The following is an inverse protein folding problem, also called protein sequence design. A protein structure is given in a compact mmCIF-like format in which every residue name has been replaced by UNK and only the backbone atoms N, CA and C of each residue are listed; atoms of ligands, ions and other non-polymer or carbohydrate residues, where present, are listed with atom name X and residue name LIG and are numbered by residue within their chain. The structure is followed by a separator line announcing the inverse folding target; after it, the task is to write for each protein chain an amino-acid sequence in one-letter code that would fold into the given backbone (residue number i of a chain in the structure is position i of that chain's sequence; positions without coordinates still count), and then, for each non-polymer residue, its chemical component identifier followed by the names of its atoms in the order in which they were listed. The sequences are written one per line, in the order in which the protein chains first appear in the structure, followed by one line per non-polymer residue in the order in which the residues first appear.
data_IF_173978790557
#
_entry.id   IF_173978790557
#
_cell.length_a   1.000
_cell.length_b   1.000
_cell.length_c   1.000
_cell.angle_alpha   90.00
_cell.angle_beta   90.00
_cell.angle_gamma   90.00
#
_symmetry.space_group_name_H-M   'P 1'
#
loop_
_entity.id
_entity.type
_entity.pdbx_description
1 polymer ?
#
# COMPACT_ATOMS: atom_id res chain seq x y z
N UNK A 1 -1.39 9.19 -1.16
CA UNK A 1 -1.95 8.59 -0.32
C UNK A 1 -3.38 9.13 0.82
N UNK A 2 -4.03 8.59 0.92
CA UNK A 2 -5.41 9.10 2.04
C UNK A 2 -5.86 8.33 2.86
N UNK A 3 -6.84 9.04 4.25
CA UNK A 3 -7.01 8.06 5.01
C UNK A 3 -8.39 7.73 5.22
N UNK A 4 -8.67 6.55 5.51
CA UNK A 4 -10.59 6.22 5.94
C UNK A 4 -11.25 6.69 7.25
N UNK A 5 -12.12 7.13 7.58
CA UNK A 5 -12.50 7.40 9.04
C UNK A 5 -12.15 6.75 10.37
N UNK A 6 -11.43 5.53 9.51
CA UNK A 6 -10.99 4.38 10.82
C UNK A 6 -9.19 4.44 11.14
N UNK A 7 -8.78 5.94 10.01
CA UNK A 7 -6.87 6.15 9.84
C UNK A 7 -6.25 4.66 9.19
N UNK A 8 -7.27 3.65 8.15
CA UNK A 8 -6.48 3.04 7.31
C UNK A 8 -5.77 4.05 6.29
N UNK A 9 -4.86 3.52 5.75
CA UNK A 9 -4.30 4.09 4.93
C UNK A 9 -4.03 3.71 3.58
N UNK A 10 -5.04 4.32 2.28
CA UNK A 10 -4.97 3.64 0.95
C UNK A 10 -4.65 4.86 -0.27
N UNK A 11 -4.70 4.39 -1.14
CA UNK A 11 -3.75 4.69 -2.95
C UNK A 11 -4.48 3.98 -3.49
N UNK A 12 -5.80 5.24 -4.51
CA UNK A 12 -6.11 5.03 -5.97
C UNK A 12 -4.86 4.88 -7.03
N UNK A 13 -4.95 4.04 -7.63
CA UNK A 13 -3.85 3.83 -8.89
C UNK A 13 -4.90 3.85 -9.93
N UNK A 14 -5.02 4.33 -10.97
CA UNK A 14 -5.45 4.43 -12.04
C UNK A 14 -4.84 4.46 -13.28
N UNK A 15 -5.32 3.50 -14.36
CA UNK A 15 -4.50 3.73 -15.68
C UNK A 15 -5.55 4.80 -16.83
N UNK A 16 -4.92 5.86 -16.78
CA UNK A 16 -5.71 6.73 -17.94
C UNK A 16 -5.18 6.27 -19.33
N UNK A 17 -4.47 5.08 -19.60
CA UNK A 17 -4.22 5.13 -20.92
C UNK A 17 -5.68 4.10 -21.08
N UNK A 18 -6.73 3.94 -22.40
CA UNK A 18 -7.62 3.52 -22.27
C UNK A 18 -7.92 2.33 -23.83
N UNK A 19 -6.16 2.76 -24.03
CA UNK A 19 -5.67 1.57 -25.19
C UNK A 19 -5.23 0.39 -25.11
N UNK A 20 -4.08 0.86 -23.95
CA UNK A 20 -2.83 -0.51 -23.22
C UNK A 20 -3.04 -0.48 -21.83
N UNK A 21 -2.52 -1.64 -21.43
CA UNK A 21 -2.54 -2.16 -20.16
C UNK A 21 -0.68 -2.06 -19.66
N UNK A 22 -1.14 -1.02 -18.74
CA UNK A 22 0.22 -0.44 -17.81
C UNK A 22 0.84 -1.21 -16.09
N UNK A 23 1.62 -1.18 -15.91
CA UNK A 23 2.62 -1.64 -15.24
C UNK A 23 2.72 -0.64 -14.01
N UNK A 24 1.74 -0.80 -12.51
CA UNK A 24 2.07 0.89 -11.78
C UNK A 24 3.52 0.10 -11.05
N UNK A 25 4.20 0.43 -10.94
CA UNK A 25 5.23 0.20 -9.51
C UNK A 25 5.33 1.17 -8.97
N UNK A 26 4.95 0.67 -7.16
CA UNK A 26 4.89 1.55 -6.42
C UNK A 26 5.74 1.01 -5.28
N UNK A 27 7.06 2.34 -5.01
CA UNK A 27 7.72 2.63 -4.53
C UNK A 27 7.57 2.74 -2.72
N UNK A 28 7.61 1.75 -1.87
CA UNK A 28 7.60 2.38 0.06
C UNK A 28 8.82 2.01 0.49
N UNK A 29 9.17 3.45 1.68
CA UNK A 29 9.88 2.89 2.43
C UNK A 29 9.56 1.41 3.15
N UNK A 30 10.85 1.15 3.22
CA UNK A 30 11.20 -0.60 3.79
C UNK A 30 10.20 -0.58 5.34
N UNK A 31 10.59 0.38 5.79
CA UNK A 31 10.53 0.29 7.83
C UNK A 31 8.35 1.36 7.83
N UNK A 32 8.46 1.83 7.03
CA UNK A 32 7.02 2.53 7.28
C UNK A 32 5.52 1.26 6.44
N UNK A 33 6.14 0.20 6.00
CA UNK A 33 5.02 -0.95 5.37
C UNK A 33 5.36 -1.82 5.45
N UNK A 34 4.07 -2.76 6.28
CA UNK A 34 3.97 -4.31 6.41
C UNK A 34 3.41 -4.98 4.89
N UNK A 35 2.51 -4.23 4.69
CA UNK A 35 1.65 -5.00 3.87
C UNK A 35 0.79 -3.96 2.68
N UNK A 36 0.85 -4.85 1.43
CA UNK A 36 0.04 -3.85 0.62
C UNK A 36 -0.92 -4.79 0.15
N UNK A 37 -2.35 -4.41 0.27
CA UNK A 37 -3.44 -5.33 -0.56
C UNK A 37 -3.95 -4.48 -1.23
N UNK A 38 -4.29 -5.11 -2.92
CA UNK A 38 -5.69 -4.42 -3.71
C UNK A 38 -6.73 -5.17 -3.57
N UNK A 39 -7.77 -3.79 -3.66
CA UNK A 39 -9.41 -4.80 -3.46
C UNK A 39 -9.51 -5.25 -4.54
N UNK A 40 -9.87 -6.65 -4.74
CA UNK A 40 -10.75 -7.09 -5.82
C UNK A 40 -11.63 -6.45 -6.08
N UNK A 41 -12.33 -6.28 -7.20
CA UNK A 41 -13.60 -5.53 -7.64
C UNK A 41 -15.17 -5.98 -7.85
N UNK A 42 -14.29 -7.43 -8.09
CA UNK A 42 -15.29 -8.41 -8.88
C UNK A 42 -16.09 -9.27 -6.80
N UNK A 43 -15.17 -9.24 -6.24
CA UNK A 43 -15.53 -10.26 -4.70
C UNK A 43 -15.65 -9.50 -3.74
N UNK A 44 -15.30 -7.55 -3.80
CA UNK A 44 -15.06 -6.70 -2.76
C UNK A 44 -13.65 -7.08 -1.45
N UNK A 45 -12.90 -8.36 -1.86
CA UNK A 45 -12.32 -9.02 -0.63
C UNK A 45 -10.86 -7.93 -1.15
N UNK A 46 -9.66 -8.15 -0.13
CA UNK A 46 -8.86 -7.53 -0.28
C UNK A 46 -7.90 -8.52 -0.69
N UNK A 47 -6.67 -8.62 -1.55
CA UNK A 47 -5.86 -9.82 -1.82
C UNK A 47 -4.60 -9.18 -1.38
N UNK A 48 -3.35 -9.40 -0.55
CA UNK A 48 -2.12 -9.23 -0.63
C UNK A 48 -1.40 -9.53 -1.86
N UNK A 49 -0.45 -8.37 -2.40
CA UNK A 49 0.28 -8.04 -3.49
C UNK A 49 1.57 -8.78 -2.85
N UNK A 50 2.22 -9.12 -3.64
CA UNK A 50 4.10 -9.57 -3.12
C UNK A 50 4.88 -8.47 -2.88
N UNK A 51 5.53 -8.12 -2.39
CA UNK A 51 6.31 -7.13 -1.57
C UNK A 51 7.64 -7.41 -2.17
N UNK A 52 8.45 -7.07 -3.02
CA UNK A 52 9.90 -7.55 -3.47
C UNK A 52 11.16 -6.16 -2.56
N UNK A 53 11.69 -6.43 -1.82
CA UNK A 53 12.51 -5.74 -0.94
C UNK A 53 13.72 -5.31 -2.65
N UNK A 54 14.38 -4.21 -2.32
CA UNK A 54 14.92 -3.85 -3.39
C UNK A 54 15.90 -2.86 -2.28
N UNK A 55 16.92 -3.17 -1.63
CA UNK A 55 17.75 -2.17 -0.74
C UNK A 55 16.98 -1.60 0.15
N UNK A 56 16.92 -0.35 0.30
CA UNK A 56 15.94 0.31 1.70
C UNK A 56 14.55 -0.12 1.33
N UNK A 57 14.26 -0.16 -0.07
CA UNK A 57 12.90 0.11 -0.33
C UNK A 57 12.15 -0.93 -0.59
N UNK A 58 11.08 -1.12 -0.71
CA UNK A 58 9.50 -2.17 -0.85
C UNK A 58 8.87 -1.76 -1.77
N UNK A 59 9.30 -2.46 -3.04
CA UNK A 59 8.39 -2.31 -4.51
C UNK A 59 7.35 -3.39 -4.79
N UNK A 60 6.16 -3.00 -5.19
CA UNK A 60 5.11 -3.81 -5.37
C UNK A 60 4.21 -3.42 -7.23
N UNK A 61 4.41 -4.34 -7.64
CA UNK A 61 3.95 -4.60 -9.17
C UNK A 61 2.93 -4.75 -9.31
N UNK A 62 2.31 -3.95 -9.83
CA UNK A 62 0.55 -4.23 -9.97
C UNK A 62 -0.26 -3.87 -11.80
N UNK A 63 -0.33 -4.58 -12.29
CA UNK A 63 -0.87 -4.50 -13.96
C UNK A 63 -1.91 -3.77 -13.95
N UNK A 64 -2.72 -2.93 -14.68
CA UNK A 64 -3.38 -2.23 -14.87
C UNK A 64 -4.48 -2.20 -15.92
N UNK A 65 -5.52 -2.92 -16.67
CA UNK A 65 -6.27 -2.67 -17.78
C UNK A 65 -6.28 -1.46 -18.29
N UNK A 66 -6.85 -1.10 -19.65
CA UNK A 66 -7.14 0.08 -20.28
C UNK A 66 -8.19 0.42 -19.29
N UNK A 67 -8.24 1.78 -18.94
CA UNK A 67 -8.91 2.57 -18.64
C UNK A 67 -9.41 1.99 -16.81
N UNK A 68 -8.73 1.00 -16.72
CA UNK A 68 -8.84 0.72 -15.40
C UNK A 68 -8.20 1.50 -13.85
N UNK A 69 -8.58 0.81 -12.59
CA UNK A 69 -8.15 1.54 -11.82
C UNK A 69 -8.41 0.38 -10.36
N UNK A 70 -7.81 0.40 -9.76
CA UNK A 70 -7.83 -0.03 -8.45
C UNK A 70 -7.23 0.66 -7.39
N UNK A 71 -7.51 0.12 -6.19
CA UNK A 71 -7.94 0.69 -4.56
C UNK A 71 -7.07 -0.27 -3.83
N UNK A 72 -6.06 0.02 -3.48
CA UNK A 72 -4.34 -0.06 -2.84
C UNK A 72 -4.80 -0.02 -1.08
N UNK A 73 -4.88 -0.67 -0.36
CA UNK A 73 -4.76 -0.65 1.09
C UNK A 73 -2.99 -0.68 1.72
N UNK A 74 -2.66 0.17 2.64
CA UNK A 74 -1.17 0.09 2.94
C UNK A 74 -1.34 -0.45 4.82
N UNK A 75 -0.61 -1.12 5.08
CA UNK A 75 -0.58 -1.14 6.10
C UNK A 75 0.64 -0.74 6.76
N UNK A 76 1.06 -0.27 7.74
CA UNK A 76 1.97 0.45 8.02
C UNK A 76 2.42 -0.84 9.45
N UNK A 77 3.30 -0.52 10.07
CA UNK A 77 4.15 -1.68 10.71
C UNK A 77 3.65 -0.57 12.25
N UNK A 78 2.99 -1.35 13.26
CA UNK A 78 2.43 -1.30 14.64
C UNK A 78 3.96 -0.08 14.88
N UNK A 79 2.91 1.55 15.14
CA UNK A 79 4.33 2.32 15.88
C UNK A 79 5.14 1.66 17.12
N UNK A 80 6.49 1.58 16.88
CA UNK A 80 7.13 1.67 18.48
C UNK A 80 6.45 2.61 19.38
N UNK A 81 5.69 2.78 20.23
CA UNK A 81 5.60 3.20 21.31
C UNK A 81 7.33 3.53 22.43
N UNK A 82 7.81 5.14 21.64
CA UNK A 82 8.67 5.24 22.84
C UNK A 82 8.45 5.03 23.91
N UNK A 83 9.06 4.18 24.68
CA UNK A 83 8.69 3.81 26.30
C UNK A 83 9.55 5.26 26.89
N UNK A 84 8.42 5.71 27.71
CA UNK A 84 8.88 7.35 28.46
C UNK A 84 8.76 6.42 29.58
N UNK A 85 9.78 5.87 30.00
CA UNK A 85 10.09 5.54 31.57
C UNK A 85 10.37 7.17 32.13
N UNK A 86 9.29 6.94 32.91
CA UNK A 86 9.45 8.35 33.97
C UNK A 86 10.36 7.36 34.68
N UNK A 87 11.45 7.86 34.96
CA UNK A 87 12.12 7.48 35.86
C UNK A 87 12.50 8.70 36.80
N UNK A 88 12.08 9.10 38.05
CA UNK A 88 11.98 9.95 38.93
C UNK A 88 12.46 9.43 40.30
N UNK A 89 13.31 9.57 40.74
CA UNK A 89 13.50 9.63 42.29
C UNK A 89 13.30 10.82 42.96
#
# INVERSE_FOLDING_TARGET
LFKNKEGRNFILMANRDWKATQTAILTLNRNAVSTVAALDRKTGKWAELQLTQRGDRMTVAYELGPGDGTLLRIVRPPSRAKTRTNAKP
#
